data_IF_586183532846
#
_entry.id   IF_586183532846
#
_cell.length_a   1.000
_cell.length_b   1.000
_cell.length_c   1.000
_cell.angle_alpha   90.00
_cell.angle_beta   90.00
_cell.angle_gamma   90.00
#
_symmetry.space_group_name_H-M   'P 1'
#
loop_
_entity.id
_entity.type
_entity.pdbx_description
1 polymer ?
#
# COMPACT_ATOMS: atom_id res chain seq x y z
N UNK A 1 -12.52 -10.22 4.37
CA UNK A 1 -12.45 -9.92 2.68
C UNK A 1 -10.94 -10.56 2.73
N UNK A 2 -10.46 -11.94 2.57
CA UNK A 2 -9.20 -12.23 2.52
C UNK A 2 -9.10 -12.44 1.13
N UNK A 3 -7.94 -11.51 0.14
CA UNK A 3 -7.40 -11.78 -0.80
C UNK A 3 -6.75 -12.93 -0.91
N UNK A 4 -7.21 -14.21 -1.11
CA UNK A 4 -6.28 -15.32 -1.24
C UNK A 4 -5.49 -14.99 -2.50
N UNK A 5 -3.83 -15.08 -2.29
CA UNK A 5 -3.06 -15.17 -3.60
C UNK A 5 -3.12 -16.45 -3.55
N UNK A 6 -3.42 -16.24 -4.94
CA UNK A 6 -2.84 -17.78 -5.72
C UNK A 6 -1.72 -17.71 -6.62
N UNK A 7 -1.07 -16.38 -6.51
CA UNK A 7 0.04 -16.25 -7.03
C UNK A 7 1.92 -16.31 -6.55
N UNK A 8 2.19 -16.84 -6.41
CA UNK A 8 3.53 -17.12 -5.60
C UNK A 8 4.93 -16.17 -6.35
N UNK A 9 4.06 -15.00 -4.98
CA UNK A 9 5.08 -13.50 -5.44
C UNK A 9 6.33 -13.26 -4.47
N UNK A 10 7.31 -13.88 -5.44
CA UNK A 10 8.88 -13.42 -3.89
C UNK A 10 9.10 -11.99 -4.22
N UNK A 11 8.26 -10.90 -4.69
CA UNK A 11 8.36 -9.20 -4.82
C UNK A 11 7.32 -8.84 -5.09
N UNK A 12 7.32 -7.41 -4.51
CA UNK A 12 6.11 -6.37 -4.78
C UNK A 12 6.33 -5.06 -5.66
N UNK A 13 6.35 -4.61 -6.00
CA UNK A 13 6.61 -2.89 -5.92
C UNK A 13 4.51 -2.39 -5.75
N UNK A 14 4.56 -1.35 -4.55
CA UNK A 14 3.15 -0.70 -4.75
C UNK A 14 3.97 0.71 -5.43
N UNK A 15 3.11 1.30 -5.89
CA UNK A 15 2.84 2.48 -6.57
C UNK A 15 1.66 3.37 -6.39
N UNK A 16 1.99 5.03 -5.65
CA UNK A 16 0.97 5.25 -5.06
C UNK A 16 1.21 6.84 -5.65
N UNK A 17 0.62 7.85 -5.97
CA UNK A 17 0.68 9.42 -5.73
C UNK A 17 0.25 9.85 -4.46
N UNK A 18 -0.47 9.46 -2.92
CA UNK A 18 -0.46 9.59 -2.01
C UNK A 18 0.72 9.37 -1.02
N UNK A 19 1.03 10.59 -0.76
CA UNK A 19 2.38 10.92 -0.15
C UNK A 19 1.77 10.16 1.77
N UNK A 20 0.85 10.84 1.76
CA UNK A 20 0.31 10.89 3.21
C UNK A 20 0.35 9.23 3.69
N UNK A 21 -0.12 8.33 2.70
CA UNK A 21 -0.29 6.86 2.76
C UNK A 21 1.17 5.82 2.74
N UNK A 22 2.21 6.64 1.75
CA UNK A 22 3.55 5.96 1.64
C UNK A 22 4.14 6.53 2.89
N UNK A 23 4.18 7.15 3.59
CA UNK A 23 4.13 7.56 4.91
C UNK A 23 3.90 7.11 6.28
N UNK A 24 2.40 7.11 6.45
CA UNK A 24 2.00 5.77 6.93
C UNK A 24 2.44 4.80 7.07
N UNK A 25 2.36 3.86 5.80
CA UNK A 25 3.19 2.83 5.52
C UNK A 25 4.40 2.16 5.90
N UNK A 26 5.34 3.45 6.32
CA UNK A 26 6.57 3.42 6.72
C UNK A 26 6.94 4.08 8.08
N UNK A 27 5.98 4.18 8.37
CA UNK A 27 6.21 4.95 10.04
C UNK A 27 5.98 3.30 10.82
N UNK A 28 6.83 2.97 12.10
CA UNK A 28 6.37 2.24 13.28
C UNK A 28 4.70 1.90 13.19
N UNK A 29 4.36 1.19 14.05
CA UNK A 29 2.98 1.07 14.10
C UNK A 29 2.92 1.79 15.67
N UNK A 30 3.32 1.48 16.47
CA UNK A 30 3.36 2.37 17.68
C UNK A 30 3.36 3.95 17.04
N UNK A 31 3.31 4.65 16.22
CA UNK A 31 3.56 6.27 15.85
C UNK A 31 2.58 6.33 15.36
N UNK A 32 1.67 5.46 15.02
CA UNK A 32 0.82 5.50 13.38
C UNK A 32 -0.85 6.11 14.76
N UNK A 33 -0.71 7.81 15.03
CA UNK A 33 -2.12 8.20 15.27
C UNK A 33 -2.78 8.43 14.73
N UNK A 34 -2.94 7.90 13.04
CA UNK A 34 -3.95 8.19 12.45
C UNK A 34 -5.01 7.25 12.52
N UNK A 35 -6.63 8.46 12.34
CA UNK A 35 -7.48 7.66 11.96
C UNK A 35 -8.15 6.68 11.39
N UNK A 36 -6.73 6.35 10.36
CA UNK A 36 -6.94 5.04 9.05
C UNK A 36 -5.88 4.38 9.70
N UNK A 37 -5.41 3.83 11.33
CA UNK A 37 -4.37 3.33 11.55
C UNK A 37 -4.53 1.83 11.11
N UNK A 38 -6.16 1.39 11.42
CA UNK A 38 -6.36 -0.23 11.19
C UNK A 38 -6.39 -0.83 9.76
N UNK A 39 -7.01 0.53 8.80
CA UNK A 39 -6.60 0.25 7.24
C UNK A 39 -5.17 0.17 6.92
N UNK A 40 -4.29 0.83 7.65
CA UNK A 40 -2.66 1.08 7.56
C UNK A 40 -1.89 -0.45 7.85
N UNK A 41 -2.26 -0.79 9.44
CA UNK A 41 -1.84 -1.95 9.78
C UNK A 41 -2.17 -3.13 9.13
N UNK A 42 -3.46 -3.37 8.75
CA UNK A 42 -3.78 -4.63 7.85
C UNK A 42 -2.80 -4.54 6.26
N UNK A 43 -2.68 -3.39 6.14
CA UNK A 43 -1.80 -3.13 4.61
C UNK A 43 -0.56 -3.57 5.28
N UNK A 44 -0.06 -3.25 6.16
CA UNK A 44 1.51 -3.62 7.01
C UNK A 44 1.47 -5.10 6.56
N UNK A 45 0.59 -6.07 7.77
CA UNK A 45 0.19 -7.61 7.31
C UNK A 45 0.36 -7.79 6.24
N UNK A 46 -0.33 -7.35 4.99
CA UNK A 46 -0.22 -8.18 4.02
C UNK A 46 1.02 -8.38 3.48
N UNK A 47 1.56 -6.70 3.57
CA UNK A 47 3.37 -7.06 2.70
C UNK A 47 4.26 -7.15 3.83
N UNK A 48 3.89 -7.79 5.17
CA UNK A 48 4.63 -8.73 5.29
C UNK A 48 4.81 -9.90 5.31
N UNK A 49 3.55 -10.91 4.49
CA UNK A 49 3.02 -11.85 3.51
C UNK A 49 4.34 -11.77 2.63
N UNK A 50 4.68 -11.03 1.78
CA UNK A 50 5.62 -10.80 0.51
C UNK A 50 7.11 -11.01 0.96
N UNK A 51 7.74 -11.58 0.47
CA UNK A 51 9.34 -11.47 0.87
C UNK A 51 10.02 -10.53 0.49
N UNK A 52 9.43 -9.45 -0.14
CA UNK A 52 10.69 -8.01 -1.02
C UNK A 52 9.30 -7.56 -1.23
N UNK A 53 9.30 -6.30 -0.30
CA UNK A 53 8.16 -5.17 -0.90
C UNK A 53 8.79 -3.71 -1.00
N UNK A 54 8.57 -3.19 -1.72
CA UNK A 54 8.83 -1.78 -2.20
C UNK A 54 7.64 -0.67 -2.12
N UNK A 55 7.90 -0.24 -1.80
CA UNK A 55 7.09 1.57 -1.57
C UNK A 55 7.32 2.55 -2.43
N UNK A 56 7.13 3.09 -3.95
CA UNK A 56 7.11 4.05 -4.51
C UNK A 56 6.19 5.15 -4.75
N UNK A 57 6.71 6.68 -4.36
CA UNK A 57 5.84 7.52 -4.53
C UNK A 57 6.03 7.94 -6.12
N UNK A 58 5.06 8.21 -6.96
CA UNK A 58 4.83 8.60 -8.38
C UNK A 58 3.76 9.70 -8.35
N UNK A 59 4.02 10.21 -8.91
CA UNK A 59 3.25 11.82 -9.60
C UNK A 59 1.62 11.12 -9.90
N UNK A 60 0.81 12.17 -10.15
CA UNK A 60 -0.28 11.88 -10.12
C UNK A 60 -0.57 11.49 -11.48
N UNK A 61 0.26 12.10 -12.81
CA UNK A 61 0.49 11.89 -13.70
C UNK A 61 0.75 10.04 -14.65
N UNK A 62 1.29 10.09 -13.25
CA UNK A 62 1.95 8.31 -13.62
C UNK A 62 0.88 7.56 -13.18
N UNK A 63 -0.04 7.95 -12.38
CA UNK A 63 -0.96 6.93 -12.31
C UNK A 63 -2.40 7.19 -12.54
N UNK A 64 -2.64 7.24 -13.77
CA UNK A 64 -3.76 7.81 -14.67
C UNK A 64 -4.62 6.44 -14.61
N UNK A 65 -4.44 4.86 -14.83
CA UNK A 65 -5.17 4.25 -15.03
C UNK A 65 -5.51 3.59 -12.95
N UNK A 66 -5.00 4.18 -11.97
CA UNK A 66 -5.78 3.40 -11.00
C UNK A 66 -6.71 4.81 -10.69
N UNK A 67 -6.46 6.24 -10.53
CA UNK A 67 -7.62 7.41 -11.03
C UNK A 67 -8.74 6.87 -12.03
N UNK A 68 -8.56 6.65 -12.97
CA UNK A 68 -9.05 6.48 -14.17
C UNK A 68 -10.14 4.95 -13.51
N UNK A 69 -9.74 3.98 -12.07
CA UNK A 69 -10.50 2.65 -11.78
C UNK A 69 -11.43 3.75 -10.43
N UNK A 70 -10.71 4.43 -10.05
CA UNK A 70 -11.91 4.98 -8.79
C UNK A 70 -12.47 5.93 -9.08
N UNK A 71 -13.05 6.26 -10.20
CA UNK A 71 -14.47 6.51 -10.64
C UNK A 71 -15.25 6.22 -11.71
N UNK A 72 -15.08 4.20 -11.60
CA UNK A 72 -16.58 3.58 -11.93
C UNK A 72 -17.41 3.32 -10.78
#
# INVERSE_FOLDING_TARGET
>A
MLFAWDLPVESMEFQGNAQLVLVALKLHVADDTSPLEHVVNDARHLMCTIPQTKLTYNRKEANKVAHRLTRL
#
